data_IF_718412003407
#
_entry.id   IF_718412003407
#
_cell.length_a   1.000
_cell.length_b   1.000
_cell.length_c   1.000
_cell.angle_alpha   90.00
_cell.angle_beta   90.00
_cell.angle_gamma   90.00
#
_symmetry.space_group_name_H-M   'P 1'
#
loop_
_entity.id
_entity.type
_entity.pdbx_description
1 polymer ?
#
# COMPACT_ATOMS: atom_id res chain seq x y z
N UNK A 1 16.13 0.04 21.99
CA UNK A 1 17.28 -1.25 21.30
C UNK A 1 18.67 -0.73 20.45
N UNK A 2 19.70 -0.59 21.04
CA UNK A 2 21.15 -0.29 20.48
C UNK A 2 21.44 -1.44 19.81
N UNK A 3 20.85 -2.71 19.80
CA UNK A 3 21.46 -4.12 19.02
C UNK A 3 20.76 -3.75 17.38
N UNK A 4 22.31 -3.77 16.85
CA UNK A 4 22.00 -3.34 15.10
C UNK A 4 21.04 -4.58 14.63
N UNK A 5 21.33 -6.05 15.05
CA UNK A 5 20.99 -6.95 14.45
C UNK A 5 19.40 -7.22 14.84
N UNK A 6 18.73 -6.59 15.72
CA UNK A 6 17.66 -6.74 15.99
C UNK A 6 17.10 -5.19 15.32
N UNK A 7 17.37 -4.26 14.87
CA UNK A 7 17.02 -2.83 14.31
C UNK A 7 16.52 -3.88 12.49
N UNK A 8 17.65 -4.53 12.10
CA UNK A 8 18.13 -5.30 10.83
C UNK A 8 16.82 -5.76 10.55
N UNK A 9 16.75 -6.96 11.80
CA UNK A 9 15.26 -8.02 11.69
C UNK A 9 13.81 -6.68 11.80
N UNK A 10 13.91 -5.64 12.41
CA UNK A 10 12.62 -5.02 12.90
C UNK A 10 12.55 -4.28 10.79
N UNK A 11 13.42 -3.66 10.11
CA UNK A 11 13.44 -3.31 9.09
C UNK A 11 13.16 -4.68 8.10
N UNK A 12 13.51 -5.49 8.01
CA UNK A 12 13.50 -6.49 7.15
C UNK A 12 11.53 -6.60 7.50
N UNK A 13 11.58 -6.92 8.33
CA UNK A 13 10.16 -7.61 8.49
C UNK A 13 9.14 -5.90 7.99
N UNK A 14 8.98 -5.23 8.09
CA UNK A 14 8.25 -3.56 7.85
C UNK A 14 8.75 -3.85 6.54
N UNK A 15 9.61 -3.78 5.82
CA UNK A 15 9.91 -4.01 4.11
C UNK A 15 8.78 -4.77 4.03
N UNK A 16 8.99 -6.49 4.17
CA UNK A 16 7.85 -7.22 4.03
C UNK A 16 6.33 -6.51 4.10
N UNK A 17 6.35 -6.00 5.16
CA UNK A 17 4.79 -5.80 5.61
C UNK A 17 4.44 -4.18 4.68
N UNK A 18 5.28 -3.63 4.37
CA UNK A 18 4.96 -2.59 3.47
C UNK A 18 5.03 -3.02 2.13
N UNK A 19 5.70 -3.67 1.62
CA UNK A 19 5.66 -4.82 -0.11
C UNK A 19 4.50 -5.23 0.08
N UNK A 20 3.25 -5.62 0.68
CA UNK A 20 2.39 -6.22 0.51
C UNK A 20 1.36 -5.19 0.98
N UNK A 21 1.34 -4.33 1.69
CA UNK A 21 0.63 -3.02 1.37
C UNK A 21 0.11 -2.46 0.30
N UNK A 22 1.70 -2.24 -0.61
CA UNK A 22 1.39 -1.30 -1.44
C UNK A 22 1.41 -2.40 -2.88
N UNK A 23 1.63 -3.54 -2.55
CA UNK A 23 0.41 -4.19 -3.80
C UNK A 23 -0.82 -4.42 -3.84
N UNK A 24 -1.68 -4.38 -2.41
CA UNK A 24 -3.06 -4.41 -2.39
C UNK A 24 -3.53 -3.08 -2.83
N UNK A 25 -2.93 -1.93 -2.51
CA UNK A 25 -3.26 -0.75 -3.12
C UNK A 25 -3.33 -0.72 -5.05
N UNK A 26 -1.85 -1.58 -5.26
CA UNK A 26 -1.89 -1.54 -6.66
C UNK A 26 -3.25 -2.59 -7.40
N UNK A 27 -3.78 -3.24 -6.56
CA UNK A 27 -5.05 -4.68 -7.40
C UNK A 27 -6.09 -3.42 -7.30
N UNK A 28 -6.35 -2.39 -6.06
CA UNK A 28 -7.54 -1.81 -5.79
C UNK A 28 -7.59 -0.54 -6.87
N UNK A 29 -6.43 0.00 -6.97
CA UNK A 29 -6.57 1.09 -8.50
C UNK A 29 -6.42 0.25 -9.61
N UNK A 30 -5.75 -0.57 -9.76
CA UNK A 30 -5.86 -1.56 -11.36
C UNK A 30 -7.73 -1.88 -10.90
N UNK A 31 -8.44 -2.57 -10.03
CA UNK A 31 -9.67 -3.17 -10.05
C UNK A 31 -10.45 -1.83 -10.43
N UNK A 32 -10.59 -0.37 -9.85
CA UNK A 32 -10.89 0.81 -10.16
C UNK A 32 -11.12 1.19 -11.82
N UNK A 33 -9.24 1.20 -12.09
CA UNK A 33 -9.97 1.16 -13.71
C UNK A 33 -10.10 0.31 -14.44
N UNK A 34 -10.42 -1.15 -14.50
CA UNK A 34 -11.02 -1.67 -14.93
C UNK A 34 -12.85 -1.47 -14.97
N UNK A 35 -12.78 -1.33 -14.11
CA UNK A 35 -14.53 -0.72 -14.42
C UNK A 35 -14.91 0.13 -12.95
N UNK A 36 -14.69 1.34 -13.58
CA UNK A 36 -14.38 2.80 -12.83
C UNK A 36 -16.39 2.60 -12.69
N UNK A 37 -16.22 3.50 -11.19
CA UNK A 37 -17.24 3.75 -10.28
C UNK A 37 -18.03 2.59 -9.63
N UNK A 38 -17.12 1.21 -9.71
CA UNK A 38 -17.86 0.35 -9.18
C UNK A 38 -17.18 -0.01 -7.19
N UNK A 39 -16.05 -0.21 -7.16
CA UNK A 39 -15.72 0.08 -5.60
C UNK A 39 -14.98 1.37 -4.70
N UNK A 40 -14.60 2.45 -5.70
CA UNK A 40 -14.53 4.00 -5.21
C UNK A 40 -15.26 5.37 -6.27
N UNK A 41 -16.50 4.74 -5.47
CA UNK A 41 -17.34 6.13 -6.05
C UNK A 41 -17.37 7.27 -5.52
N UNK A 42 -16.24 7.76 -4.74
CA UNK A 42 -15.74 8.95 -4.31
C UNK A 42 -13.89 9.32 -4.86
N UNK A 43 -14.32 10.36 -5.52
CA UNK A 43 -12.83 10.51 -6.42
C UNK A 43 -11.76 11.15 -5.44
N UNK A 44 -12.07 11.61 -4.16
CA UNK A 44 -11.18 12.10 -3.40
C UNK A 44 -10.21 10.96 -2.75
N UNK A 45 -11.55 9.64 -2.25
CA UNK A 45 -10.81 8.70 -1.94
C UNK A 45 -9.77 7.87 -3.04
N UNK A 46 -9.90 8.17 -4.05
CA UNK A 46 -9.55 7.01 -5.30
C UNK A 46 -7.81 7.96 -5.02
N UNK A 47 -7.88 9.54 -5.14
CA UNK A 47 -6.47 10.10 -5.26
C UNK A 47 -6.50 9.86 -4.08
N UNK A 48 -6.66 9.74 -2.34
CA UNK A 48 -6.22 9.50 -1.39
C UNK A 48 -5.30 7.86 -1.59
N UNK A 49 -5.68 6.78 -1.81
CA UNK A 49 -5.71 5.78 -2.07
C UNK A 49 -4.58 5.52 -3.17
N UNK A 50 -4.30 6.63 -4.37
CA UNK A 50 -3.25 6.44 -5.24
C UNK A 50 -1.91 6.79 -4.56
N UNK A 51 -2.18 8.24 -3.86
CA UNK A 51 -1.29 8.98 -2.83
C UNK A 51 -0.52 7.77 -1.96
N UNK A 52 -1.32 7.32 -1.30
CA UNK A 52 -0.78 6.12 -0.52
C UNK A 52 -0.42 4.80 -0.81
N UNK A 53 -0.33 4.36 -1.97
CA UNK A 53 0.23 3.42 -2.71
C UNK A 53 1.66 3.75 -3.54
N UNK A 54 2.11 5.16 -3.52
CA UNK A 54 3.13 5.72 -3.72
C UNK A 54 3.86 5.97 -2.72
#
# INVERSE_FOLDING_TARGET
STNHKDIGTLYFIFSIWAGLMGTAFSVIIRMELAMPGKMLDDGQLYNLVVTAHA
#
